data_IF_214644320458
#
_entry.id   IF_214644320458
#
_cell.length_a   1.000
_cell.length_b   1.000
_cell.length_c   1.000
_cell.angle_alpha   90.00
_cell.angle_beta   90.00
_cell.angle_gamma   90.00
#
_symmetry.space_group_name_H-M   'P 1'
#
loop_
_entity.id
_entity.type
_entity.pdbx_description
1 polymer ?
#
# COMPACT_ATOMS: atom_id res chain seq x y z
N UNK A 1 -28.97 -8.16 -51.71
CA UNK A 1 -29.01 -7.66 -50.53
C UNK A 1 -29.11 -6.22 -50.17
N UNK A 2 -29.66 -5.41 -49.57
CA UNK A 2 -29.82 -4.15 -49.80
C UNK A 2 -28.83 -3.22 -49.00
N UNK A 3 -28.07 -2.23 -49.72
CA UNK A 3 -26.91 -1.59 -49.05
C UNK A 3 -27.08 -1.02 -48.25
N UNK A 4 -28.56 -1.27 -47.41
CA UNK A 4 -28.35 -0.52 -45.89
C UNK A 4 -28.35 -1.58 -44.70
N UNK A 5 -28.00 -2.94 -45.22
CA UNK A 5 -27.74 -4.18 -44.13
C UNK A 5 -26.45 -4.40 -43.79
N UNK A 6 -25.63 -3.48 -44.77
CA UNK A 6 -24.21 -3.83 -44.61
C UNK A 6 -23.39 -2.47 -43.56
N UNK A 7 -23.96 -1.49 -43.49
CA UNK A 7 -23.62 -0.13 -42.89
C UNK A 7 -24.25 -0.54 -41.39
N UNK A 8 -25.71 -0.89 -40.77
CA UNK A 8 -25.85 -1.20 -40.07
C UNK A 8 -25.09 -2.32 -39.10
N UNK A 9 -24.56 -3.30 -39.79
CA UNK A 9 -23.80 -4.64 -39.41
C UNK A 9 -22.03 -3.91 -39.12
N UNK A 10 -21.62 -2.72 -39.80
CA UNK A 10 -20.62 -2.09 -39.40
C UNK A 10 -20.78 -1.24 -38.22
N UNK A 11 -21.62 -0.50 -37.99
CA UNK A 11 -22.11 0.20 -36.95
C UNK A 11 -21.64 -0.76 -35.21
N UNK A 12 -22.55 -1.38 -35.89
CA UNK A 12 -22.70 -2.78 -34.86
C UNK A 12 -21.49 -2.99 -34.56
N UNK A 13 -20.07 -3.32 -34.92
CA UNK A 13 -19.10 -4.48 -34.72
C UNK A 13 -18.38 -3.04 -34.19
N UNK A 14 -18.55 -1.94 -34.70
CA UNK A 14 -17.57 -0.90 -33.95
C UNK A 14 -18.19 -0.22 -32.61
N UNK A 15 -19.33 -0.67 -31.91
CA UNK A 15 -20.19 -0.45 -30.62
C UNK A 15 -19.72 -1.59 -30.35
N UNK A 16 -19.49 -2.80 -30.44
CA UNK A 16 -18.99 -4.31 -29.55
C UNK A 16 -17.83 -4.40 -29.43
N UNK A 17 -17.15 -3.75 -30.14
CA UNK A 17 -15.29 -3.44 -29.89
C UNK A 17 -15.00 -2.25 -29.05
N UNK A 18 -15.91 -1.66 -28.25
CA UNK A 18 -15.16 -0.66 -27.61
C UNK A 18 -16.42 -1.03 -25.94
N UNK A 19 -17.05 -1.88 -25.98
CA UNK A 19 -17.99 -2.09 -24.64
C UNK A 19 -17.14 -2.86 -23.64
N UNK A 20 -15.62 -3.76 -23.89
CA UNK A 20 -15.35 -4.34 -23.23
C UNK A 20 -14.15 -4.87 -23.16
N UNK A 21 -13.17 -3.18 -22.59
CA UNK A 21 -12.22 -3.43 -21.64
C UNK A 21 -11.81 -2.17 -20.84
N UNK A 22 -12.46 -1.14 -19.92
CA UNK A 22 -11.85 -0.48 -18.80
C UNK A 22 -10.87 -1.45 -18.26
N UNK A 23 -9.37 -1.12 -18.27
CA UNK A 23 -8.59 -1.51 -17.93
C UNK A 23 -8.84 -1.08 -16.50
N UNK A 24 -8.94 -2.00 -15.24
CA UNK A 24 -8.91 -2.03 -13.72
C UNK A 24 -7.45 -0.78 -13.82
N UNK A 25 -7.60 0.34 -13.44
CA UNK A 25 -6.61 0.70 -13.38
C UNK A 25 -5.57 0.38 -12.49
N UNK A 26 -4.05 -0.22 -12.90
CA UNK A 26 -3.01 -0.81 -11.76
C UNK A 26 -2.47 0.07 -10.72
N UNK A 27 -2.45 0.08 -9.18
CA UNK A 27 -2.09 0.77 -8.39
C UNK A 27 -1.16 1.40 -8.63
N UNK A 28 0.13 0.86 -9.04
CA UNK A 28 1.40 1.49 -9.14
C UNK A 28 1.32 1.78 -10.38
N UNK A 29 0.18 1.95 -11.41
CA UNK A 29 0.17 3.13 -12.44
C UNK A 29 -0.19 4.64 -12.17
N UNK A 30 -1.40 4.12 -11.13
CA UNK A 30 -1.80 5.32 -10.28
C UNK A 30 -1.09 6.57 -9.18
N UNK A 31 0.26 5.41 -9.09
CA UNK A 31 0.92 6.00 -7.86
C UNK A 31 1.76 6.28 -8.36
N UNK A 32 2.28 6.04 -10.04
CA UNK A 32 3.32 6.96 -10.70
C UNK A 32 2.86 7.92 -11.62
N UNK A 33 1.92 7.81 -12.08
CA UNK A 33 0.82 9.42 -12.99
C UNK A 33 0.87 10.19 -11.80
N UNK A 34 0.17 9.83 -10.53
CA UNK A 34 0.43 10.77 -9.52
C UNK A 34 2.18 11.86 -9.03
N UNK A 35 2.53 10.36 -9.50
CA UNK A 35 3.81 11.20 -8.94
C UNK A 35 4.70 12.05 -10.13
N UNK A 36 4.54 11.53 -11.33
CA UNK A 36 4.93 12.40 -12.22
C UNK A 36 4.19 13.69 -13.09
N UNK A 37 2.48 13.55 -12.67
CA UNK A 37 1.80 14.65 -12.42
C UNK A 37 2.23 16.13 -11.66
N UNK A 38 2.45 15.22 -10.40
CA UNK A 38 2.76 16.41 -9.21
C UNK A 38 4.78 16.86 -9.24
N UNK A 39 5.03 16.38 -10.09
CA UNK A 39 6.46 16.42 -9.89
C UNK A 39 7.64 16.11 -8.96
N UNK A 40 7.18 15.10 -8.29
CA UNK A 40 7.52 14.25 -7.18
C UNK A 40 8.88 13.69 -7.28
N UNK A 41 10.34 14.43 -6.91
CA UNK A 41 11.24 13.53 -6.72
C UNK A 41 11.80 12.76 -6.00
N UNK A 42 11.20 13.04 -4.26
CA UNK A 42 11.49 12.82 -3.12
C UNK A 42 10.11 12.43 -2.44
N UNK A 43 10.23 10.87 -2.20
CA UNK A 43 8.90 10.35 -1.59
C UNK A 43 9.22 8.98 -0.89
N UNK A 44 8.56 8.43 0.25
CA UNK A 44 7.69 7.68 0.93
C UNK A 44 6.97 7.00 0.47
N UNK A 45 6.74 5.44 -0.06
CA UNK A 45 5.47 5.03 0.09
C UNK A 45 5.14 3.81 1.11
N UNK A 46 4.08 3.69 1.50
CA UNK A 46 3.31 2.94 2.36
C UNK A 46 2.49 2.02 2.13
N UNK A 47 2.58 0.81 2.17
CA UNK A 47 1.54 0.02 1.60
C UNK A 47 1.35 -1.64 2.75
N UNK A 48 0.47 -1.53 2.87
CA UNK A 48 0.40 -3.11 3.48
C UNK A 48 0.00 -4.54 2.13
N UNK A 49 0.34 -5.25 2.58
CA UNK A 49 -0.31 -6.68 1.43
C UNK A 49 -0.63 -7.19 2.16
N UNK A 50 -2.32 -7.55 2.22
CA UNK A 50 -2.35 -8.86 2.70
C UNK A 50 -2.88 -9.67 1.74
N UNK A 51 -3.09 -11.28 2.16
CA UNK A 51 -3.60 -12.00 1.50
C UNK A 51 -4.69 -12.26 0.72
N UNK A 52 -5.06 -12.32 -0.32
CA UNK A 52 -6.59 -12.32 -0.71
C UNK A 52 -7.73 -13.44 0.66
N UNK A 53 -8.13 -12.37 0.73
CA UNK A 53 -9.50 -13.38 1.67
C UNK A 53 -10.55 -13.64 1.56
N UNK A 54 -11.48 -14.36 1.47
CA UNK A 54 -12.67 -14.57 0.76
C UNK A 54 -13.62 -13.51 1.42
N UNK A 55 -13.94 -12.65 0.26
CA UNK A 55 -15.23 -11.78 0.79
C UNK A 55 -16.16 -12.26 0.90
N UNK A 56 -16.77 -12.33 1.74
CA UNK A 56 -18.68 -12.79 1.84
C UNK A 56 -18.90 -11.41 1.47
N UNK A 57 -19.36 -11.43 0.18
CA UNK A 57 -20.93 -10.04 -0.26
C UNK A 57 -22.00 -10.43 0.75
N UNK A 58 -22.46 -9.45 1.62
CA UNK A 58 -24.08 -9.47 2.09
C UNK A 58 -24.44 -8.03 1.08
N UNK A 59 -25.67 -8.98 0.65
CA UNK A 59 -26.26 -7.85 -0.36
C UNK A 59 -26.48 -6.49 0.55
N UNK A 60 -26.04 -5.45 -0.16
CA UNK A 60 -26.14 -4.25 0.52
C UNK A 60 -27.60 -3.75 0.06
N UNK A 61 -28.47 -2.99 1.61
CA UNK A 61 -29.40 -2.07 1.51
C UNK A 61 -29.48 -1.41 0.59
N UNK A 62 -30.45 -1.44 -0.29
CA UNK A 62 -30.66 -0.45 -1.70
C UNK A 62 -30.26 1.12 -1.30
N UNK A 63 -29.71 1.44 -0.42
CA UNK A 63 -29.61 3.11 -0.25
C UNK A 63 -28.02 3.71 0.06
N UNK A 64 -26.91 2.50 0.24
CA UNK A 64 -25.66 2.78 -0.17
C UNK A 64 -25.48 2.62 -1.58
N UNK A 65 -25.27 4.30 -2.69
CA UNK A 65 -24.59 4.39 -3.29
C UNK A 65 -23.35 4.63 -3.47
N UNK A 66 -22.74 3.61 -3.97
CA UNK A 66 -20.86 3.96 -4.45
C UNK A 66 -20.12 3.22 -2.98
N UNK A 67 -20.85 1.81 -3.05
CA UNK A 67 -19.36 1.04 -1.85
C UNK A 67 -18.57 0.47 -3.62
N UNK A 68 -17.01 0.75 -3.14
CA UNK A 68 -16.15 0.59 -3.82
C UNK A 68 -15.52 -0.61 -2.89
N UNK A 69 -15.76 -2.19 -3.62
CA UNK A 69 -15.15 -3.10 -3.43
C UNK A 69 -13.95 -3.29 -3.73
N UNK A 70 -13.28 -2.79 -4.70
CA UNK A 70 -11.94 -2.64 -4.18
C UNK A 70 -10.72 -1.79 -3.14
N UNK A 71 -11.85 -1.62 -2.28
CA UNK A 71 -10.90 -0.88 -1.11
C UNK A 71 -11.22 -1.83 -0.22
N UNK A 72 -11.68 -2.87 -0.14
CA UNK A 72 -12.17 -4.00 0.82
C UNK A 72 -10.59 -5.31 0.04
N UNK A 73 -10.52 -5.46 -1.08
CA UNK A 73 -9.72 -6.35 -1.86
C UNK A 73 -8.30 -5.79 -1.85
N UNK A 74 -7.81 -4.52 -2.07
CA UNK A 74 -6.97 -3.66 -2.36
C UNK A 74 -6.56 -2.97 -1.30
N UNK A 75 -5.54 -3.24 -0.43
CA UNK A 75 -5.15 -1.80 0.62
C UNK A 75 -4.30 -0.70 -0.26
N UNK A 76 -4.98 0.94 0.16
CA UNK A 76 -4.14 1.92 -0.37
C UNK A 76 -3.04 1.57 -0.59
N UNK A 77 -2.58 2.91 -1.25
CA UNK A 77 -1.10 2.98 -1.68
C UNK A 77 -0.99 4.45 -0.67
N UNK A 78 -0.29 4.48 0.55
CA UNK A 78 0.03 5.81 1.07
C UNK A 78 1.01 6.81 0.31
N UNK A 79 1.36 7.92 -0.16
CA UNK A 79 2.09 8.70 -0.71
C UNK A 79 2.24 9.51 0.22
N UNK A 80 3.71 9.84 1.12
CA UNK A 80 4.66 10.77 1.68
C UNK A 80 5.44 11.53 1.06
N UNK A 81 5.04 12.85 0.26
CA UNK A 81 5.97 13.11 -0.42
C UNK A 81 6.23 14.84 0.39
N UNK A 82 7.40 15.68 -0.25
CA UNK A 82 8.01 16.78 -0.07
C UNK A 82 7.64 17.36 -1.54
N UNK A 83 7.06 19.37 -1.40
CA UNK A 83 7.40 20.26 -2.30
C UNK A 83 7.29 21.53 -1.45
N UNK A 84 8.15 21.89 -2.45
CA UNK A 84 8.36 23.72 -2.15
C UNK A 84 8.63 23.48 -0.52
N UNK A 85 9.23 22.83 0.28
CA UNK A 85 9.87 22.77 1.45
C UNK A 85 8.38 22.00 2.68
N UNK A 86 7.45 22.05 1.73
CA UNK A 86 6.24 21.19 2.91
C UNK A 86 5.75 19.73 2.16
N UNK A 87 5.62 19.22 3.19
CA UNK A 87 5.48 17.41 3.98
C UNK A 87 3.93 17.31 3.65
N UNK A 88 3.74 16.45 2.62
CA UNK A 88 2.14 15.76 2.04
C UNK A 88 1.78 14.30 2.44
N UNK A 89 0.61 14.22 2.35
CA UNK A 89 0.49 12.84 2.39
C UNK A 89 -0.91 12.33 1.48
N UNK A 90 -1.10 11.63 0.54
CA UNK A 90 -1.97 11.30 -0.01
C UNK A 90 -2.54 10.14 -0.26
N UNK A 91 -3.41 9.83 -0.11
CA UNK A 91 -4.32 8.14 -0.41
C UNK A 91 -4.29 7.85 -1.83
N UNK A 92 -3.68 6.82 -2.36
CA UNK A 92 -4.12 6.30 -3.48
C UNK A 92 -4.67 4.77 -3.34
N UNK A 93 -6.28 5.00 -3.83
CA UNK A 93 -6.91 3.57 -3.91
C UNK A 93 -7.83 3.49 -5.40
N UNK A 94 -7.97 2.27 -5.93
CA UNK A 94 -8.80 1.96 -7.08
C UNK A 94 -10.10 3.06 -7.51
N UNK A 95 -10.70 3.30 -6.20
CA UNK A 95 -11.83 3.63 -6.73
C UNK A 95 -12.18 5.25 -6.48
N UNK A 96 -11.18 6.16 -5.43
CA UNK A 96 -11.56 7.37 -5.71
C UNK A 96 -10.21 8.14 -5.57
N UNK A 97 -10.45 9.30 -5.62
CA UNK A 97 -8.97 10.74 -5.05
C UNK A 97 -9.66 11.08 -4.11
N UNK A 98 -8.61 11.70 -3.23
CA UNK A 98 -8.52 11.98 -2.00
C UNK A 98 -8.24 13.50 -2.10
N UNK A 99 -8.23 14.10 -0.89
CA UNK A 99 -7.74 15.43 -0.76
C UNK A 99 -6.20 14.95 0.04
N UNK A 100 -5.01 16.24 -0.31
CA UNK A 100 -3.86 16.44 -0.15
C UNK A 100 -3.92 16.39 1.32
N UNK A 101 -3.64 16.00 2.31
CA UNK A 101 -2.81 16.31 3.66
C UNK A 101 -1.85 16.56 4.15
N UNK A 102 -1.57 17.57 4.61
CA UNK A 102 0.14 18.09 5.68
C UNK A 102 0.38 16.91 6.33
N UNK A 103 1.59 16.79 6.33
CA UNK A 103 2.20 15.96 7.23
C UNK A 103 2.61 16.91 8.43
N UNK A 104 2.37 16.66 9.60
CA UNK A 104 2.41 17.27 11.13
C UNK A 104 3.80 16.84 11.26
N UNK A 105 3.72 15.25 11.39
CA UNK A 105 4.92 14.63 12.38
C UNK A 105 5.92 14.44 10.57
N UNK A 106 6.94 14.95 10.62
CA UNK A 106 8.05 14.91 9.41
C UNK A 106 8.80 14.00 9.94
N UNK A 107 9.33 13.49 11.28
CA UNK A 107 10.70 12.90 12.13
C UNK A 107 10.69 11.62 10.98
N UNK A 108 10.04 10.75 10.18
CA UNK A 108 10.60 9.43 9.79
C UNK A 108 11.49 10.18 8.33
N UNK A 109 11.69 11.27 7.84
CA UNK A 109 12.65 11.74 6.94
C UNK A 109 13.76 11.96 7.55
N UNK A 110 13.76 12.59 8.75
CA UNK A 110 14.95 12.83 9.46
C UNK A 110 15.61 11.13 10.02
N UNK A 111 14.62 10.73 10.06
CA UNK A 111 15.09 8.86 10.34
C UNK A 111 15.87 8.18 8.70
N UNK A 112 15.18 8.57 8.11
CA UNK A 112 15.75 7.95 6.98
C UNK A 112 17.05 8.70 5.98
N UNK A 113 17.05 9.99 6.32
CA UNK A 113 18.43 10.23 5.75
C UNK A 113 19.65 9.97 6.69
N UNK A 114 19.61 10.35 7.85
CA UNK A 114 20.66 10.03 8.62
C UNK A 114 20.96 8.76 8.99
N UNK A 115 20.25 7.76 8.55
CA UNK A 115 20.50 5.87 8.60
C UNK A 115 20.37 5.67 7.42
N UNK A 116 20.45 6.38 6.28
CA UNK A 116 20.52 6.11 4.65
C UNK A 116 21.43 4.36 4.66
N UNK A 117 22.37 4.69 4.80
CA UNK A 117 23.54 3.66 4.65
C UNK A 117 23.29 2.32 5.81
N UNK A 118 22.52 3.01 6.43
CA UNK A 118 22.23 1.38 7.80
C UNK A 118 20.57 0.74 6.98
N UNK A 119 19.86 1.49 6.95
CA UNK A 119 18.85 1.08 6.15
C UNK A 119 18.65 0.05 4.99
N UNK A 120 19.36 0.66 4.33
CA UNK A 120 19.81 0.58 2.61
C UNK A 120 20.42 -1.57 3.00
N UNK A 121 21.19 -1.70 3.76
CA UNK A 121 21.48 -2.88 4.62
C UNK A 121 20.53 -3.52 5.43
N UNK A 122 19.49 -2.99 6.42
CA UNK A 122 18.95 -3.88 7.16
C UNK A 122 17.95 -5.41 6.57
N UNK A 123 17.91 -6.02 6.88
CA UNK A 123 17.42 -7.50 6.44
C UNK A 123 16.30 -7.38 8.13
N UNK A 124 15.25 -7.79 7.88
CA UNK A 124 14.36 -8.27 8.46
C UNK A 124 14.62 -10.01 8.97
N UNK A 125 14.90 -10.70 10.08
CA UNK A 125 14.68 -11.91 10.44
C UNK A 125 13.75 -12.67 10.55
N UNK A 126 13.32 -13.65 9.90
CA UNK A 126 12.45 -14.54 10.00
C UNK A 126 11.87 -14.85 11.71
N UNK A 127 10.83 -15.25 11.95
CA UNK A 127 10.56 -15.70 13.62
C UNK A 127 11.11 -17.12 13.30
N UNK A 128 12.15 -16.86 14.70
CA UNK A 128 12.79 -18.00 15.34
C UNK A 128 12.67 -18.18 16.61
N UNK A 129 12.63 -19.24 17.16
CA UNK A 129 12.68 -19.97 18.82
C UNK A 129 13.94 -20.73 19.04
N UNK A 130 13.72 -21.13 20.06
CA UNK A 130 14.92 -22.33 20.69
C UNK A 130 13.58 -23.13 21.27
N UNK A 131 14.12 -24.32 20.88
CA UNK A 131 12.71 -25.31 21.55
C UNK A 131 13.28 -26.31 22.97
N UNK A 132 13.10 -26.89 23.66
CA UNK A 132 13.18 -27.12 24.93
C UNK A 132 14.74 -28.27 24.96
N UNK A 133 14.84 -28.38 23.85
CA UNK A 133 16.14 -29.84 23.20
C UNK A 133 17.48 -28.66 22.58
N UNK A 134 17.15 -27.03 23.09
CA UNK A 134 18.11 -26.38 22.40
C UNK A 134 18.53 -26.09 20.91
N UNK A 135 17.41 -26.41 20.09
CA UNK A 135 17.45 -26.79 18.97
C UNK A 135 16.74 -25.08 17.96
N UNK A 136 17.52 -23.94 17.57
CA UNK A 136 17.22 -23.17 16.60
C UNK A 136 16.36 -23.48 15.56
N UNK A 137 14.61 -22.92 15.50
CA UNK A 137 13.93 -23.40 14.78
C UNK A 137 13.04 -22.21 13.61
N UNK A 138 13.11 -22.03 12.55
CA UNK A 138 12.33 -20.87 12.02
C UNK A 138 11.30 -21.69 11.51
N UNK A 139 9.83 -20.46 11.71
CA UNK A 139 8.20 -20.49 11.30
C UNK A 139 8.45 -19.57 10.41
N UNK A 140 7.69 -20.15 9.00
CA UNK A 140 7.03 -18.98 8.28
C UNK A 140 5.53 -19.71 8.00
N UNK A 141 4.68 -18.49 7.55
CA UNK A 141 3.16 -18.57 7.55
C UNK A 141 2.67 -18.27 6.49
N UNK A 142 2.01 -18.99 5.41
CA UNK A 142 1.81 -19.13 4.09
C UNK A 142 1.06 -17.62 3.80
N UNK A 143 0.18 -17.26 4.75
CA UNK A 143 -1.30 -16.09 4.80
C UNK A 143 -0.68 -14.63 5.74
N UNK A 144 0.63 -14.54 5.57
CA UNK A 144 0.58 -13.28 6.46
C UNK A 144 1.06 -11.91 6.08
N UNK A 145 0.26 -10.94 6.67
CA UNK A 145 0.47 -9.37 5.72
C UNK A 145 1.69 -9.18 6.21
N UNK A 146 2.04 -8.20 5.34
CA UNK A 146 3.36 -7.62 4.59
C UNK A 146 3.03 -6.10 5.05
N UNK A 147 3.92 -5.24 5.13
CA UNK A 147 4.25 -3.90 5.24
C UNK A 147 5.55 -3.89 4.26
N UNK A 148 5.09 -2.91 3.10
CA UNK A 148 6.14 -2.66 2.19
C UNK A 148 6.25 -0.93 2.27
N UNK A 149 7.35 -0.47 2.31
CA UNK A 149 7.93 0.25 2.50
C UNK A 149 8.84 0.91 1.44
N UNK A 150 8.44 1.83 0.35
CA UNK A 150 9.37 2.19 -0.49
C UNK A 150 9.87 3.65 -0.47
N UNK A 151 11.45 3.92 -0.24
CA UNK A 151 11.92 5.52 -0.25
C UNK A 151 12.59 5.22 -2.13
N UNK A 152 11.77 6.55 -2.07
CA UNK A 152 12.26 6.98 -4.05
C UNK A 152 12.55 8.32 -3.82
N UNK A 153 14.26 8.43 -3.94
CA UNK A 153 14.94 10.14 -3.84
C UNK A 153 15.95 10.07 -5.18
N UNK A 154 15.41 11.10 -6.05
CA UNK A 154 15.83 11.48 -7.12
C UNK A 154 16.20 10.23 -8.39
N UNK A 155 15.09 9.31 -8.42
CA UNK A 155 15.13 8.59 -9.11
C UNK A 155 15.40 7.13 -8.32
N UNK A 156 16.12 6.92 -7.57
CA UNK A 156 16.63 5.87 -6.82
C UNK A 156 15.85 5.48 -5.72
N UNK A 157 15.73 4.19 -5.62
CA UNK A 157 14.69 3.50 -4.89
C UNK A 157 15.22 2.17 -4.16
N UNK A 158 14.62 2.40 -2.83
CA UNK A 158 15.26 1.43 -1.58
C UNK A 158 13.81 0.94 -1.13
N UNK A 159 13.47 -0.23 -1.12
CA UNK A 159 12.24 -0.93 -1.12
C UNK A 159 12.77 -1.60 0.76
N UNK A 160 11.62 -2.07 1.55
CA UNK A 160 12.03 -3.02 2.59
C UNK A 160 10.26 -3.30 2.67
N UNK A 161 10.62 -4.63 3.28
CA UNK A 161 9.42 -5.69 3.59
C UNK A 161 9.33 -6.55 4.61
N UNK A 162 8.46 -6.59 5.29
CA UNK A 162 8.34 -6.64 6.89
C UNK A 162 7.20 -7.33 6.95
N UNK A 163 7.10 -8.98 7.26
CA UNK A 163 6.37 -9.59 7.62
C UNK A 163 5.87 -9.67 8.98
N UNK A 164 4.57 -8.61 9.08
CA UNK A 164 3.50 -8.68 10.27
C UNK A 164 4.03 -10.33 11.25
N UNK A 165 4.09 -11.13 10.96
CA UNK A 165 4.62 -12.43 11.67
C UNK A 165 5.91 -12.36 12.22
N UNK A 166 7.02 -11.89 11.44
CA UNK A 166 7.99 -12.00 11.61
C UNK A 166 8.63 -10.83 12.97
N UNK A 167 7.45 -10.21 12.73
CA UNK A 167 7.38 -8.79 13.62
C UNK A 167 6.62 -9.35 15.60
N UNK A 168 6.31 -10.72 15.60
CA UNK A 168 5.51 -10.54 16.43
C UNK A 168 6.33 -11.27 17.78
N UNK A 169 6.30 -10.79 19.02
CA UNK A 169 6.88 -11.43 20.06
C UNK A 169 6.51 -13.08 20.39
N UNK A 170 5.64 -13.32 19.62
CA UNK A 170 5.06 -14.67 20.54
C UNK A 170 4.24 -15.19 19.29
N UNK A 171 4.56 -16.31 19.10
CA UNK A 171 2.69 -17.01 17.97
C UNK A 171 2.61 -18.06 18.83
N UNK A 172 1.48 -19.35 18.86
CA UNK A 172 1.16 -20.05 19.58
C UNK A 172 2.28 -20.94 20.88
N UNK A 173 2.44 -19.73 21.64
CA UNK A 173 3.52 -20.04 22.74
C UNK A 173 4.68 -20.22 22.50
N UNK A 174 5.44 -19.82 21.48
CA UNK A 174 6.83 -20.00 21.07
C UNK A 174 7.29 -18.13 21.34
N UNK A 175 8.15 -18.45 21.74
CA UNK A 175 9.08 -17.00 21.95
C UNK A 175 9.74 -16.35 20.44
N UNK A 176 9.30 -15.43 19.59
CA UNK A 176 10.34 -15.14 18.63
C UNK A 176 11.85 -14.51 19.26
N UNK A 177 12.83 -15.41 19.07
CA UNK A 177 14.24 -14.58 19.44
C UNK A 177 14.59 -13.54 19.03
N UNK A 178 13.93 -13.21 17.46
CA UNK A 178 14.47 -12.34 16.95
C UNK A 178 13.66 -11.22 16.91
N UNK A 179 12.42 -10.73 17.67
CA UNK A 179 11.37 -9.80 18.00
C UNK A 179 12.26 -8.36 17.98
N UNK A 180 12.98 -8.60 19.38
CA UNK A 180 14.04 -7.07 19.20
C UNK A 180 14.84 -6.82 18.28
N UNK A 181 15.69 -7.60 18.12
CA UNK A 181 16.47 -6.91 16.58
C UNK A 181 15.15 -6.22 15.60
N UNK A 182 14.76 -7.06 14.52
CA UNK A 182 13.76 -6.68 13.99
C UNK A 182 12.91 -5.35 14.48
N UNK A 183 12.41 -5.25 15.68
CA UNK A 183 11.36 -4.10 16.15
C UNK A 183 12.56 -3.14 16.38
N UNK A 184 14.01 -2.80 16.26
CA UNK A 184 14.91 -2.47 16.44
C UNK A 184 15.31 -1.28 15.30
N UNK A 185 14.88 -1.74 13.72
CA UNK A 185 15.20 -1.42 12.67
C UNK A 185 14.67 -0.30 12.68
N UNK A 186 15.39 0.72 11.61
CA UNK A 186 15.28 2.44 11.45
C UNK A 186 14.34 1.91 10.54
N UNK A 187 14.64 1.40 9.70
CA UNK A 187 13.20 0.96 8.43
C UNK A 187 12.02 0.87 9.06
N UNK A 188 11.63 -0.12 10.26
CA UNK A 188 10.82 -0.45 11.02
C UNK A 188 10.19 1.01 11.96
N UNK A 189 11.21 1.92 12.57
CA UNK A 189 10.72 3.15 13.03
C UNK A 189 9.99 3.78 12.06
N UNK A 190 10.37 4.48 10.69
CA UNK A 190 9.63 4.85 9.74
C UNK A 190 8.29 3.89 9.88
N UNK A 191 8.08 3.01 9.66
CA UNK A 191 7.39 2.52 9.09
C UNK A 191 6.13 2.60 10.34
N UNK A 192 6.39 2.47 11.73
CA UNK A 192 5.20 2.83 12.46
C UNK A 192 4.93 3.90 12.94
N UNK A 193 5.97 4.96 12.45
CA UNK A 193 5.46 6.72 12.37
C UNK A 193 4.38 6.94 11.25
N UNK A 194 4.21 6.04 9.64
CA UNK A 194 3.87 6.11 8.91
C UNK A 194 2.42 5.69 8.80
N UNK A 195 2.35 4.56 9.45
CA UNK A 195 0.47 3.65 10.12
C UNK A 195 0.68 4.26 11.15
N UNK A 196 0.74 5.00 11.87
CA UNK A 196 0.26 5.65 12.98
C UNK A 196 -0.52 6.93 12.23
N UNK A 197 0.53 7.58 11.39
CA UNK A 197 -0.06 9.00 11.10
C UNK A 197 -1.21 8.51 9.75
N UNK A 198 -1.27 7.36 9.18
CA UNK A 198 -2.39 7.06 8.32
C UNK A 198 -3.43 6.56 9.03
N UNK A 199 -3.31 5.74 9.93
CA UNK A 199 -4.31 5.29 10.84
C UNK A 199 -5.15 6.26 11.32
N UNK A 200 -4.31 6.94 12.23
CA UNK A 200 -5.04 8.77 12.76
C UNK A 200 -6.07 9.36 11.39
N UNK A 201 -5.26 9.36 10.79
CA UNK A 201 -6.14 10.20 9.31
C UNK A 201 -7.24 9.48 8.96
N UNK A 202 -7.13 7.96 8.87
CA UNK A 202 -8.34 7.38 8.63
C UNK A 202 -9.05 7.30 9.40
N UNK A 203 -8.95 7.09 10.43
CA UNK A 203 -9.79 6.75 12.25
C UNK A 203 -10.46 8.20 12.13
N UNK A 204 -10.16 9.65 12.22
CA UNK A 204 -10.49 10.75 11.45
C UNK A 204 -11.50 11.20 10.49
N UNK A 205 -11.37 10.06 9.54
CA UNK A 205 -12.05 10.44 8.36
C UNK A 205 -11.50 11.99 7.43
N UNK A 206 -10.29 11.91 7.28
CA UNK A 206 -9.28 12.97 7.29
C UNK A 206 -9.19 13.41 5.65
N UNK A 207 -8.69 11.75 5.49
CA UNK A 207 -9.14 12.04 3.45
C UNK A 207 -10.48 11.93 3.23
N UNK A 208 -10.99 13.21 2.39
CA UNK A 208 -12.04 13.47 1.92
C UNK A 208 -12.17 13.46 0.45
N UNK A 209 -13.18 12.57 0.09
CA UNK A 209 -13.04 11.67 -1.10
C UNK A 209 -13.60 13.15 -2.42
N UNK A 210 -13.29 13.49 -2.97
CA UNK A 210 -12.79 14.49 -4.24
C UNK A 210 -14.18 13.84 -5.04
N UNK A 211 -13.52 12.94 -6.17
CA UNK A 211 -13.90 12.80 -7.19
C UNK A 211 -13.58 10.56 -6.92
N UNK A 212 -14.84 10.33 -7.26
CA UNK A 212 -14.60 8.57 -8.33
C UNK A 212 -14.01 8.99 -8.81
N UNK A 213 -12.89 7.82 -9.43
CA UNK A 213 -12.52 7.38 -10.81
C UNK A 213 -13.02 6.58 -11.58
#
# INVERSE_FOLDING_TARGET
MPRHTFLLFFLFLTFTGNSQTHPKANIDELVSDFIATQKIDTLILYKKITPERPIIIVEPSSDEKETCFDDLVNPPVYVFWKKEGLFFVTKINYCHEYTILTAEDTSFWEIYFSNKAVIDKEKVKYFQYISPKKSKYTIGIGNSTLQKLSMIINGNKTEKLFDIFDLQKESDGLININYKSNNSLKSKKIIDILERITSEAEKNNSFKKIKSR
#
